data_IF_827415577978
#
_entry.id   IF_827415577978
#
_cell.length_a   1.000
_cell.length_b   1.000
_cell.length_c   1.000
_cell.angle_alpha   90.00
_cell.angle_beta   90.00
_cell.angle_gamma   90.00
#
_symmetry.space_group_name_H-M   'P 1'
#
loop_
_entity.id
_entity.type
_entity.pdbx_description
1 polymer ?
#
# COMPACT_ATOMS: atom_id res chain seq x y z
N UNK A 1 -4.07 -15.14 -20.78
CA UNK A 1 -4.70 -14.40 -20.10
C UNK A 1 -3.18 -13.30 -19.94
N UNK A 2 -3.54 -11.96 -20.25
CA UNK A 2 -2.55 -10.77 -20.17
C UNK A 2 -2.57 -10.42 -18.68
N UNK A 3 -1.52 -9.86 -18.18
CA UNK A 3 -1.48 -9.11 -16.72
C UNK A 3 -1.68 -7.49 -17.00
N UNK A 4 -1.53 -7.33 -18.26
CA UNK A 4 -2.43 -6.00 -18.56
C UNK A 4 -4.21 -6.25 -18.80
N UNK A 5 -4.52 -7.38 -18.78
CA UNK A 5 -6.20 -7.26 -18.48
C UNK A 5 -6.81 -7.47 -17.09
N UNK A 6 -5.45 -7.81 -16.36
CA UNK A 6 -6.13 -7.88 -14.60
C UNK A 6 -5.29 -6.91 -13.57
N UNK A 7 -4.28 -6.06 -14.66
CA UNK A 7 -3.64 -4.90 -13.85
C UNK A 7 -4.60 -3.91 -13.13
N UNK A 8 -5.66 -3.63 -13.12
CA UNK A 8 -6.90 -2.61 -12.88
C UNK A 8 -7.61 -3.60 -11.79
N UNK A 9 -7.78 -4.82 -11.48
CA UNK A 9 -7.91 -5.31 -10.42
C UNK A 9 -7.04 -5.52 -8.92
N UNK A 10 -6.01 -5.39 -9.69
CA UNK A 10 -4.63 -5.19 -8.75
C UNK A 10 -4.92 -3.89 -7.85
N UNK A 11 -4.74 -2.79 -8.81
CA UNK A 11 -4.92 -1.53 -8.29
C UNK A 11 -5.96 -1.46 -7.41
N UNK A 12 -7.33 -1.77 -7.83
CA UNK A 12 -8.39 -1.72 -7.13
C UNK A 12 -7.91 -2.16 -5.69
N UNK A 13 -7.78 -3.30 -5.70
CA UNK A 13 -6.99 -4.24 -4.40
C UNK A 13 -5.95 -3.02 -3.54
N UNK A 14 -5.03 -2.90 -4.40
CA UNK A 14 -4.38 -2.13 -3.45
C UNK A 14 -4.36 -0.76 -3.10
N UNK A 15 -5.61 -0.39 -3.87
CA UNK A 15 -6.28 1.40 -2.98
C UNK A 15 -7.03 0.59 -1.95
N UNK A 16 -7.79 -0.17 -1.76
CA UNK A 16 -9.16 -0.40 -1.08
C UNK A 16 -8.22 -1.35 0.08
N UNK A 17 -7.20 -2.30 -0.01
CA UNK A 17 -6.44 -3.17 0.89
C UNK A 17 -5.51 -2.51 1.93
N UNK A 18 -4.81 -1.81 0.92
CA UNK A 18 -3.34 -0.93 1.32
C UNK A 18 -3.35 0.65 1.52
N UNK A 19 -3.85 1.02 0.67
CA UNK A 19 -3.74 2.74 0.84
C UNK A 19 -4.53 3.28 1.52
N UNK A 20 -5.69 2.53 2.10
CA UNK A 20 -6.46 2.97 2.76
C UNK A 20 -5.80 2.75 4.78
N UNK A 21 -5.15 1.38 4.76
CA UNK A 21 -4.88 1.65 5.92
C UNK A 21 -2.87 2.54 6.21
N UNK A 22 -2.42 3.27 5.19
CA UNK A 22 -1.30 3.87 4.70
C UNK A 22 -1.74 5.39 5.46
N UNK A 23 -2.84 5.39 5.05
CA UNK A 23 -3.74 6.78 5.16
C UNK A 23 -3.70 7.46 6.54
N UNK A 24 -4.66 6.16 7.05
CA UNK A 24 -5.34 6.39 8.40
C UNK A 24 -4.05 5.68 9.10
N UNK A 25 -2.80 5.03 9.22
CA UNK A 25 -1.35 5.53 9.94
C UNK A 25 -1.36 6.90 9.88
N UNK A 26 -0.46 7.23 8.61
CA UNK A 26 -0.16 8.39 8.46
C UNK A 26 -1.13 9.97 9.25
N UNK A 27 -2.30 9.55 9.12
CA UNK A 27 -3.16 10.91 10.03
C UNK A 27 -2.97 10.38 11.19
N UNK A 28 -2.95 9.46 12.06
CA UNK A 28 -3.23 9.07 13.63
C UNK A 28 -1.43 9.47 13.89
N UNK A 29 -0.58 9.27 12.85
CA UNK A 29 1.24 9.46 13.36
C UNK A 29 1.16 10.85 13.71
N UNK A 30 0.38 11.64 12.44
CA UNK A 30 0.21 13.23 12.49
C UNK A 30 -0.26 13.82 13.99
N UNK A 31 -1.36 13.23 14.16
CA UNK A 31 -2.40 12.94 15.18
C UNK A 31 -1.59 13.31 16.49
N UNK A 32 -0.69 12.05 16.86
CA UNK A 32 -0.16 11.66 17.45
C UNK A 32 1.22 12.82 17.62
N UNK A 33 1.81 13.11 17.35
CA UNK A 33 2.93 14.36 17.15
C UNK A 33 1.69 15.17 17.87
N UNK A 34 0.81 15.64 17.41
CA UNK A 34 0.22 16.92 18.07
C UNK A 34 -0.14 16.55 19.52
N UNK A 35 -0.77 15.49 19.75
CA UNK A 35 -1.27 15.16 20.68
C UNK A 35 0.07 15.26 22.23
N UNK A 36 1.33 14.44 21.74
CA UNK A 36 2.18 14.41 22.52
C UNK A 36 2.50 15.53 23.19
N UNK A 37 1.78 16.44 22.67
CA UNK A 37 2.43 17.88 23.57
C UNK A 37 1.05 18.24 24.84
N UNK A 38 0.15 17.35 24.38
CA UNK A 38 -1.50 18.18 25.13
C UNK A 38 -2.16 16.95 25.82
N UNK A 39 -1.70 15.55 26.16
CA UNK A 39 -2.23 14.65 26.95
C UNK A 39 -1.16 12.78 26.55
N UNK A 40 -0.39 12.86 27.44
CA UNK A 40 0.04 11.49 27.90
C UNK A 40 -1.02 9.88 27.70
N UNK A 41 -1.80 10.34 28.63
CA UNK A 41 -3.11 9.02 28.67
C UNK A 41 -3.70 8.63 27.52
N UNK A 42 -3.54 9.41 26.48
CA UNK A 42 -4.28 9.35 25.01
C UNK A 42 -3.05 8.22 24.03
N UNK A 43 -2.11 8.43 24.60
CA UNK A 43 -0.88 7.90 23.75
C UNK A 43 -1.17 6.07 23.59
N UNK A 44 -1.54 5.78 25.09
CA UNK A 44 -1.51 4.16 25.43
C UNK A 44 -2.23 3.77 24.14
N UNK A 45 -3.87 3.80 23.86
CA UNK A 45 -4.86 3.52 22.82
C UNK A 45 -4.65 4.07 21.53
N UNK A 46 -3.72 5.33 21.56
CA UNK A 46 -3.35 5.39 20.03
C UNK A 46 -2.31 4.72 19.36
N UNK A 47 -1.27 4.04 20.96
CA UNK A 47 -0.37 3.34 20.28
C UNK A 47 -0.87 2.00 20.04
N UNK A 48 -2.18 1.10 20.51
CA UNK A 48 -2.41 -0.03 20.02
C UNK A 48 -3.30 0.15 18.56
N UNK A 49 -3.75 1.08 18.53
CA UNK A 49 -4.53 1.13 16.82
C UNK A 49 -3.61 1.61 15.99
N UNK A 50 -2.74 2.37 16.26
CA UNK A 50 -0.97 2.40 15.43
C UNK A 50 -0.95 1.06 14.46
N UNK A 51 -0.45 -0.08 16.04
CA UNK A 51 -0.07 -1.03 15.91
C UNK A 51 -0.89 -2.07 15.05
N UNK A 52 -2.28 -2.16 15.50
CA UNK A 52 -3.43 -2.49 14.65
C UNK A 52 -3.10 -2.32 13.38
N UNK A 53 -2.94 -0.87 12.63
CA UNK A 53 -3.23 -0.45 11.27
C UNK A 53 -2.12 -0.81 10.44
N UNK A 54 -0.89 -0.94 11.22
CA UNK A 54 0.61 -1.06 10.56
C UNK A 54 0.49 -3.01 10.35
N UNK A 55 -0.08 -3.46 11.44
CA UNK A 55 0.00 -4.92 11.02
C UNK A 55 -1.15 -5.57 9.97
N UNK A 56 -2.43 -4.54 9.68
CA UNK A 56 -3.42 -4.36 8.48
C UNK A 56 -2.74 -4.22 7.22
N UNK A 57 -2.17 -3.25 7.32
CA UNK A 57 -1.21 -2.43 5.90
C UNK A 57 -0.16 -3.83 5.92
N UNK A 58 0.91 -4.19 6.64
CA UNK A 58 2.21 -5.16 6.77
C UNK A 58 1.11 -6.62 5.96
N UNK A 59 -0.09 -7.18 6.35
CA UNK A 59 -0.62 -8.25 5.98
C UNK A 59 -1.28 -7.83 4.22
N UNK A 60 -1.70 -7.17 4.21
CA UNK A 60 -2.02 -6.97 2.97
C UNK A 60 -1.68 -5.94 1.63
N UNK A 61 -0.56 -5.58 2.04
CA UNK A 61 0.64 -5.39 1.37
C UNK A 61 1.65 -6.99 1.24
N UNK A 62 1.72 -7.68 1.81
CA UNK A 62 2.39 -9.00 1.53
C UNK A 62 1.25 -10.22 1.09
N UNK A 63 -0.02 -10.11 0.81
CA UNK A 63 -1.21 -10.97 0.46
C UNK A 63 -0.71 -10.57 -1.20
N UNK A 64 -1.19 -9.04 -1.53
CA UNK A 64 -0.71 -7.98 -3.24
C UNK A 64 0.47 -8.90 -3.61
N UNK A 65 1.64 -8.82 -2.73
CA UNK A 65 2.93 -9.18 -3.20
C UNK A 65 2.90 -11.15 -3.46
N UNK A 66 2.84 -11.89 -2.42
CA UNK A 66 2.04 -12.89 -2.35
C UNK A 66 1.48 -13.35 -3.93
N UNK A 67 0.63 -12.74 -3.93
CA UNK A 67 -0.46 -13.23 -4.87
C UNK A 67 0.56 -12.38 -6.26
N UNK A 68 0.64 -11.67 -6.76
CA UNK A 68 1.35 -11.54 -7.86
C UNK A 68 2.29 -12.23 -8.65
N UNK A 69 3.26 -13.25 -6.93
CA UNK A 69 4.58 -13.86 -7.13
C UNK A 69 3.70 -15.21 -7.93
N UNK A 70 2.68 -15.76 -7.15
CA UNK A 70 2.25 -17.06 -7.35
C UNK A 70 1.17 -16.82 -9.22
N UNK A 71 0.56 -15.65 -9.31
CA UNK A 71 0.61 -15.36 -10.45
C UNK A 71 1.42 -15.33 -11.68
N UNK A 72 2.73 -14.40 -11.61
CA UNK A 72 3.40 -14.23 -12.76
C UNK A 72 3.68 -15.24 -13.75
N UNK A 73 3.84 -16.37 -13.19
CA UNK A 73 4.26 -17.58 -14.44
C UNK A 73 3.31 -18.30 -15.54
N UNK A 74 1.95 -17.60 -14.72
CA UNK A 74 0.38 -18.09 -15.89
C UNK A 74 0.13 -17.00 -16.85
N UNK A 75 0.43 -15.54 -16.43
CA UNK A 75 1.13 -14.31 -17.09
C UNK A 75 1.55 -14.20 -18.91
N UNK A 76 0.55 -14.14 -20.12
CA UNK A 76 1.72 -13.81 -21.09
C UNK A 76 2.98 -12.96 -21.52
N UNK A 77 2.47 -11.98 -20.74
CA UNK A 77 2.80 -10.75 -20.27
C UNK A 77 3.86 -10.79 -19.21
N UNK A 78 4.72 -11.28 -18.45
CA UNK A 78 4.94 -11.60 -17.83
C UNK A 78 6.20 -10.77 -17.35
N UNK A 79 7.10 -10.02 -18.36
CA UNK A 79 7.78 -8.99 -18.03
C UNK A 79 7.00 -7.80 -17.27
N UNK A 80 5.40 -7.26 -17.61
CA UNK A 80 4.71 -6.53 -17.35
C UNK A 80 4.35 -6.82 -15.87
N UNK A 81 3.61 -7.72 -15.60
CA UNK A 81 3.35 -8.67 -13.88
C UNK A 81 4.72 -7.81 -13.14
N UNK A 82 5.87 -8.68 -13.79
CA UNK A 82 7.18 -8.42 -12.67
C UNK A 82 7.17 -7.20 -12.62
N UNK A 83 7.21 -5.90 -13.16
CA UNK A 83 7.86 -4.35 -13.30
C UNK A 83 7.01 -3.91 -11.91
N UNK A 84 5.47 -4.81 -12.10
CA UNK A 84 4.89 -3.92 -11.13
C UNK A 84 4.76 -5.02 -9.93
N UNK A 85 5.40 -6.09 -9.83
CA UNK A 85 5.77 -6.28 -8.18
C UNK A 85 6.78 -5.94 -7.84
N UNK A 86 7.90 -5.42 -9.05
CA UNK A 86 9.33 -4.81 -8.48
C UNK A 86 8.71 -3.39 -8.03
N UNK A 87 7.75 -2.42 -8.67
CA UNK A 87 7.43 -1.28 -8.52
C UNK A 87 6.38 -1.63 -6.61
N UNK A 88 5.65 -2.34 -6.33
CA UNK A 88 4.95 -2.71 -5.32
C UNK A 88 5.54 -3.22 -4.19
N UNK A 89 6.64 -3.53 -4.42
CA UNK A 89 7.57 -4.08 -3.18
C UNK A 89 8.04 -2.93 -2.78
N UNK A 90 8.64 -2.01 -3.86
CA UNK A 90 9.68 -0.45 -3.92
C UNK A 90 8.88 0.03 -2.86
N UNK A 91 7.71 0.37 -3.17
CA UNK A 91 6.29 1.40 -2.21
C UNK A 91 6.52 0.81 -0.65
N UNK A 92 6.08 -0.80 -0.75
CA UNK A 92 6.07 -1.16 0.62
C UNK A 92 6.91 -0.93 1.62
N UNK A 93 8.22 -1.04 0.88
CA UNK A 93 9.65 -1.39 1.90
C UNK A 93 9.74 0.35 2.17
N UNK A 94 9.16 1.43 1.38
CA UNK A 94 9.63 2.88 1.55
C UNK A 94 8.77 3.00 2.40
N UNK A 95 7.69 2.84 2.59
CA UNK A 95 6.64 3.34 3.51
C UNK A 95 6.68 2.53 4.76
N UNK A 96 7.54 1.47 5.02
CA UNK A 96 7.73 0.91 6.08
C UNK A 96 9.12 1.61 6.81
N UNK A 97 10.26 2.22 5.80
CA UNK A 97 11.00 2.90 6.42
C UNK A 97 10.62 3.60 6.89
N UNK A 98 10.07 4.61 6.18
CA UNK A 98 9.57 6.22 6.68
C UNK A 98 8.35 5.84 7.80
N UNK A 99 7.58 5.02 8.44
CA UNK A 99 6.94 4.74 9.53
C UNK A 99 8.01 4.13 10.60
N UNK A 100 9.20 3.63 10.59
CA UNK A 100 9.76 3.22 11.24
C UNK A 100 10.84 4.65 11.81
N UNK A 101 10.98 5.06 10.89
CA UNK A 101 11.82 6.25 11.02
C UNK A 101 11.20 7.60 11.71
N UNK A 102 9.59 7.99 12.20
CA UNK A 102 8.80 8.69 12.76
C UNK A 102 8.60 8.45 14.57
N UNK A 103 9.89 7.19 14.57
CA UNK A 103 10.02 6.58 16.07
C UNK A 103 8.75 6.76 16.90
N UNK A 104 7.92 6.66 16.47
CA UNK A 104 6.76 6.68 17.30
C UNK A 104 6.00 5.41 17.45
N UNK A 105 6.47 4.13 16.85
CA UNK A 105 5.94 2.89 17.19
C UNK A 105 6.38 2.20 18.01
N UNK A 106 5.59 1.65 18.64
CA UNK A 106 5.38 0.61 20.21
C UNK A 106 6.23 -0.44 19.42
N UNK A 107 7.22 -1.25 20.44
CA UNK A 107 7.71 -2.64 20.07
C UNK A 107 7.07 -3.51 18.91
N UNK A 108 5.93 -3.83 19.00
CA UNK A 108 5.00 -4.45 18.59
C UNK A 108 5.01 -4.04 16.95
N UNK A 109 4.73 -2.90 16.83
CA UNK A 109 4.59 -2.21 15.35
C UNK A 109 5.78 -2.86 14.94
N UNK A 110 6.81 -2.16 15.67
CA UNK A 110 8.51 -2.03 15.14
C UNK A 110 8.46 -3.35 14.79
N UNK A 111 8.23 -4.15 15.59
CA UNK A 111 8.77 -5.96 14.96
C UNK A 111 8.02 -6.52 14.01
N UNK A 112 6.50 -6.16 13.83
CA UNK A 112 5.70 -6.06 12.90
C UNK A 112 6.51 -5.70 11.64
N UNK A 113 6.22 -4.04 11.39
CA UNK A 113 7.80 -3.75 10.62
C UNK A 113 8.91 -4.61 9.78
N UNK A 114 9.64 -4.73 11.29
CA UNK A 114 11.27 -5.74 11.17
C UNK A 114 10.59 -6.54 10.26
N UNK A 115 9.93 -7.54 10.43
CA UNK A 115 9.41 -9.37 10.30
C UNK A 115 8.96 -8.87 8.27
N UNK A 116 8.20 -7.62 8.27
CA UNK A 116 7.69 -7.36 6.67
C UNK A 116 8.91 -7.64 6.13
N UNK A 117 9.79 -6.38 6.40
CA UNK A 117 11.24 -5.81 5.91
C UNK A 117 12.09 -6.93 5.73
N UNK A 118 12.19 -7.83 6.48
CA UNK A 118 12.79 -9.23 5.98
C UNK A 118 12.27 -9.72 5.21
N UNK A 119 11.06 -10.21 5.29
CA UNK A 119 10.04 -11.11 4.17
C UNK A 119 10.32 -10.53 2.47
N UNK A 120 10.43 -9.03 2.88
CA UNK A 120 10.73 -8.35 1.14
C UNK A 120 12.20 -8.84 0.96
N UNK A 121 13.55 -8.12 1.49
CA UNK A 121 14.42 -8.26 1.45
C UNK A 121 14.97 -10.17 1.41
N UNK A 122 14.24 -11.21 2.18
CA UNK A 122 14.69 -12.55 1.98
C UNK A 122 13.93 -13.58 1.19
N UNK A 123 12.35 -13.39 1.04
CA UNK A 123 11.30 -14.29 0.45
C UNK A 123 11.75 -13.81 -1.00
N UNK A 124 11.40 -13.16 -1.06
CA UNK A 124 11.30 -11.50 -2.41
C UNK A 124 12.10 -11.40 -2.98
N UNK A 125 13.80 -10.74 -2.77
CA UNK A 125 14.62 -10.51 -3.17
C UNK A 125 15.26 -11.73 -4.31
N UNK A 126 15.22 -12.86 -3.92
CA UNK A 126 15.35 -14.13 -5.08
C UNK A 126 15.01 -13.80 -6.45
N UNK A 127 13.57 -13.77 -6.28
CA UNK A 127 12.77 -13.11 -7.63
C UNK A 127 13.13 -12.04 -7.99
N UNK A 128 13.24 -11.09 -7.59
CA UNK A 128 13.74 -9.52 -7.78
C UNK A 128 14.62 -9.44 -8.65
N UNK A 129 16.04 -10.26 -7.63
CA UNK A 129 17.06 -10.43 -8.47
C UNK A 129 17.52 -11.12 -9.75
N UNK A 130 16.17 -12.18 -9.82
CA UNK A 130 16.24 -12.93 -11.06
C UNK A 130 15.68 -12.10 -12.43
N UNK A 131 14.59 -11.80 -11.80
CA UNK A 131 13.46 -10.44 -12.45
C UNK A 131 14.28 -9.53 -13.06
N UNK A 132 15.31 -8.91 -12.82
CA UNK A 132 16.30 -7.71 -13.16
C UNK A 132 16.85 -8.35 -13.84
N UNK A 133 17.52 -9.64 -13.46
CA UNK A 133 18.39 -10.44 -14.69
C UNK A 133 17.78 -10.58 -15.89
N UNK A 134 17.02 -11.31 -15.94
CA UNK A 134 15.95 -11.33 -17.40
C UNK A 134 16.26 -10.13 -17.94
N UNK A 135 15.53 -8.68 -17.59
CA UNK A 135 15.64 -7.83 -17.75
C UNK A 135 16.64 -6.91 -18.75
N UNK A 136 17.96 -7.40 -18.86
CA UNK A 136 19.22 -7.04 -19.02
C UNK A 136 19.28 -7.08 -20.62
N UNK A 137 17.86 -7.32 -21.37
CA UNK A 137 18.05 -7.50 -22.97
C UNK A 137 17.41 -6.18 -23.07
N UNK A 138 18.10 -5.26 -23.59
CA UNK A 138 17.88 -4.27 -24.57
C UNK A 138 16.98 -3.19 -23.75
N UNK A 139 17.37 -2.38 -22.98
CA UNK A 139 16.59 -1.19 -21.96
C UNK A 139 16.75 0.15 -22.93
N UNK A 140 15.66 0.38 -23.66
CA UNK A 140 15.27 2.47 -23.81
C UNK A 140 14.94 2.76 -23.03
N UNK A 141 15.56 3.89 -22.55
CA UNK A 141 15.37 4.32 -21.11
C UNK A 141 13.93 5.98 -21.73
N UNK A 142 12.71 5.53 -20.90
CA UNK A 142 11.81 6.29 -20.97
C UNK A 142 12.05 7.59 -20.38
N UNK A 143 12.20 8.65 -21.03
CA UNK A 143 12.76 10.21 -20.30
C UNK A 143 11.25 10.74 -19.31
N UNK A 144 11.33 10.37 -18.22
CA UNK A 144 10.26 11.06 -17.18
C UNK A 144 10.91 12.14 -16.41
N UNK A 145 10.30 13.61 -16.99
CA UNK A 145 10.60 14.80 -16.36
C UNK A 145 9.90 14.82 -14.95
N UNK A 146 11.29 15.03 -14.43
CA UNK A 146 11.49 15.37 -12.74
C UNK A 146 10.42 16.21 -12.26
N UNK A 147 9.42 16.90 -12.36
CA UNK A 147 8.73 17.95 -12.52
C UNK A 147 7.47 17.86 -11.18
N UNK A 148 6.91 16.40 -10.65
CA UNK A 148 5.80 16.02 -10.43
C UNK A 148 5.94 14.87 -8.94
N UNK A 149 6.58 15.15 -8.49
CA UNK A 149 6.54 14.36 -6.99
C UNK A 149 6.06 14.76 -5.91
N UNK A 150 4.86 14.49 -5.66
CA UNK A 150 3.88 14.49 -4.38
C UNK A 150 3.23 13.05 -4.61
N UNK A 151 3.67 11.89 -3.31
CA UNK A 151 3.60 10.91 -2.91
C UNK A 151 2.95 10.09 -3.71
N UNK A 152 3.26 8.86 -3.76
CA UNK A 152 2.73 7.46 -4.73
C UNK A 152 2.10 8.01 -5.90
N UNK A 153 2.66 6.55 -6.94
CA UNK A 153 2.50 6.39 -8.41
C UNK A 153 1.11 5.83 -8.42
N UNK A 154 0.13 5.96 -7.69
CA UNK A 154 -0.85 5.65 -7.56
C UNK A 154 -1.88 6.96 -6.90
N UNK A 155 -1.22 8.13 -6.48
CA UNK A 155 -2.01 9.33 -5.96
C UNK A 155 -3.18 9.82 -7.07
N UNK A 156 -2.91 10.23 -7.88
CA UNK A 156 -3.60 10.66 -9.06
C UNK A 156 -4.87 9.74 -9.75
N UNK A 157 -5.10 8.48 -9.20
CA UNK A 157 -6.27 7.84 -9.65
C UNK A 157 -7.88 8.58 -8.78
N UNK A 158 -8.26 9.31 -9.73
CA UNK A 158 -9.63 10.07 -9.62
C UNK A 158 -10.33 9.54 -8.45
N UNK A 159 -10.25 10.39 -7.21
CA UNK A 159 -11.25 9.77 -5.84
C UNK A 159 -12.58 9.19 -7.03
N UNK A 160 -12.87 7.91 -6.67
CA UNK A 160 -14.44 7.88 -6.66
C UNK A 160 -15.43 8.19 -6.01
N UNK A 161 -15.24 9.50 -5.32
CA UNK A 161 -16.49 10.33 -5.14
C UNK A 161 -17.14 10.71 -6.30
N UNK A 162 -18.01 9.86 -6.67
CA UNK A 162 -19.53 9.85 -7.38
C UNK A 162 -20.45 8.66 -7.09
N UNK A 163 -21.59 9.49 -6.37
CA UNK A 163 -22.96 8.32 -6.36
C UNK A 163 -23.76 7.70 -5.42
N UNK A 164 -23.53 8.13 -4.44
CA UNK A 164 -24.06 8.11 -3.48
C UNK A 164 -24.73 9.28 -2.66
N UNK A 165 -25.37 9.96 -4.17
CA UNK A 165 -27.00 10.62 -4.02
C UNK A 165 -27.91 10.61 -4.93
N UNK A 166 -28.16 9.40 -4.72
CA UNK A 166 -29.72 9.22 -5.49
C UNK A 166 -30.42 7.73 -4.49
N UNK A 167 -30.65 8.19 -3.17
CA UNK A 167 -31.36 6.43 -2.60
C UNK A 167 -32.64 7.57 -2.02
N UNK A 168 -33.82 7.31 -2.39
CA UNK A 168 -35.26 7.68 -1.45
C UNK A 168 -35.98 8.96 -0.79
N UNK A 169 -36.04 9.75 -1.27
CA UNK A 169 -37.07 10.92 -0.53
C UNK A 169 -38.22 10.53 -0.67
N UNK A 170 -38.43 8.96 -0.08
CA UNK A 170 -39.78 8.27 -0.29
C UNK A 170 -40.41 7.95 0.88
N UNK A 171 -39.80 8.41 1.75
CA UNK A 171 -41.02 7.94 3.03
C UNK A 171 -41.49 8.98 4.01
N UNK A 172 -42.68 10.01 3.40
CA UNK A 172 -43.33 11.02 3.98
C UNK A 172 -44.71 10.75 2.93
N UNK A 173 -45.27 9.35 2.94
CA UNK A 173 -46.85 9.28 2.86
C UNK A 173 -47.11 8.19 3.69
N UNK A 174 -47.60 8.29 4.85
CA UNK A 174 -48.47 7.45 5.53
C UNK A 174 -48.83 8.08 7.03
N UNK A 175 -50.26 8.74 6.51
CA UNK A 175 -51.07 8.86 7.50
C UNK A 175 -52.15 7.78 7.22
N UNK A 176 -52.31 7.18 8.92
CA UNK A 176 -53.68 6.93 9.26
C UNK A 176 -53.66 6.19 10.68
#
# INVERSE_FOLDING_TARGET
>A
MKFSDVQDTFNETWNKEVVKFYKRIKNLIAETEATLITSPSLLAQTNDLLAELIKQYCNNALYVVTTLINQIPSYEDQAQARQYLITTVREVRDDLVEFKKNGLLSPEALATVNRTLFNLATQYQGFIKNVEAQQAIEYTPIKLSLKDISGTFFGQVKDLEHDLSNTDDSLNQLQF
#
